data_IF_373437849823
#
_entry.id   IF_373437849823
#
_cell.length_a   1.000
_cell.length_b   1.000
_cell.length_c   1.000
_cell.angle_alpha   90.00
_cell.angle_beta   90.00
_cell.angle_gamma   90.00
#
_symmetry.space_group_name_H-M   'P 1'
#
loop_
_entity.id
_entity.type
_entity.pdbx_description
1 polymer ?
#
# COMPACT_ATOMS: atom_id res chain seq x y z
N UNK A 1 6.91 -8.78 27.57
CA UNK A 1 6.77 -8.53 26.42
C UNK A 1 6.47 -6.70 26.45
N UNK A 2 7.41 -6.20 25.59
CA UNK A 2 6.68 -4.57 25.31
C UNK A 2 5.99 -4.55 24.64
N UNK A 3 4.53 -3.77 24.79
CA UNK A 3 3.84 -3.96 23.46
C UNK A 3 4.37 -3.63 21.75
N UNK A 4 4.03 -4.53 21.43
CA UNK A 4 4.34 -4.04 19.82
C UNK A 4 3.60 -3.02 19.81
N UNK A 5 3.78 -2.04 19.57
CA UNK A 5 2.76 -0.62 18.96
C UNK A 5 2.80 -0.97 17.45
N UNK A 6 1.35 -1.81 17.41
CA UNK A 6 1.19 -1.86 15.51
C UNK A 6 1.51 -0.37 14.92
N UNK A 7 1.51 -0.42 13.86
CA UNK A 7 1.69 0.87 13.01
C UNK A 7 0.94 0.41 12.15
N UNK A 8 0.51 1.60 11.39
CA UNK A 8 -0.33 1.60 9.67
C UNK A 8 0.71 2.77 8.64
N UNK A 9 1.11 1.47 8.12
CA UNK A 9 1.64 2.09 7.04
C UNK A 9 0.70 2.37 5.48
N UNK A 10 0.49 3.53 5.10
CA UNK A 10 -0.21 3.94 4.00
C UNK A 10 0.65 4.68 3.00
N UNK A 11 0.52 3.68 1.77
CA UNK A 11 1.95 4.02 0.79
C UNK A 11 0.67 4.24 -0.18
N UNK A 12 1.21 5.69 -1.26
CA UNK A 12 1.05 5.82 -2.01
C UNK A 12 1.84 5.56 -3.62
N UNK A 13 1.41 4.59 -4.25
CA UNK A 13 2.19 3.70 -5.27
C UNK A 13 1.73 3.93 -6.91
N UNK A 14 2.37 4.16 -7.64
CA UNK A 14 1.98 4.06 -9.04
C UNK A 14 1.24 3.08 -9.66
N UNK A 15 0.22 3.73 -10.70
CA UNK A 15 -0.78 2.77 -10.93
C UNK A 15 0.24 1.29 -11.78
N UNK A 16 0.63 1.81 -12.87
CA UNK A 16 1.94 0.46 -13.16
C UNK A 16 2.69 -0.34 -12.22
N UNK A 17 3.12 0.13 -11.11
CA UNK A 17 3.75 -0.55 -9.91
C UNK A 17 2.91 -1.25 -9.23
N UNK A 18 1.69 -0.80 -8.57
CA UNK A 18 0.41 -1.49 -7.32
C UNK A 18 0.80 -2.42 -7.53
N UNK A 19 0.75 -3.54 -8.68
CA UNK A 19 0.05 -4.85 -8.11
C UNK A 19 1.21 -5.27 -7.64
N UNK A 20 3.01 -5.06 -9.06
CA UNK A 20 4.22 -5.78 -8.28
C UNK A 20 4.49 -5.07 -7.10
N UNK A 21 4.34 -4.40 -6.58
CA UNK A 21 4.17 -3.85 -5.08
C UNK A 21 3.51 -4.99 -4.13
N UNK A 22 2.42 -4.95 -4.55
CA UNK A 22 1.15 -5.82 -3.68
C UNK A 22 1.62 -7.39 -3.69
N UNK A 23 2.20 -7.78 -4.57
CA UNK A 23 2.47 -8.93 -5.12
C UNK A 23 3.76 -9.50 -3.80
N UNK A 24 4.87 -8.61 -3.98
CA UNK A 24 6.15 -8.71 -3.30
C UNK A 24 5.89 -8.55 -1.33
N UNK A 25 4.56 -7.86 -0.92
CA UNK A 25 4.07 -7.35 0.16
C UNK A 25 3.43 -8.55 0.82
N UNK A 26 2.89 -9.36 -0.10
CA UNK A 26 2.20 -10.58 -0.13
C UNK A 26 2.98 -11.66 0.33
N UNK A 27 4.40 -12.21 -0.95
CA UNK A 27 5.19 -13.02 -0.70
C UNK A 27 6.11 -12.68 0.98
N UNK A 28 6.11 -11.76 0.91
CA UNK A 28 6.88 -11.31 2.58
C UNK A 28 5.98 -11.58 3.84
N UNK A 29 4.83 -12.01 3.72
CA UNK A 29 3.76 -12.31 4.83
C UNK A 29 3.59 -11.21 5.25
N UNK A 30 3.41 -10.26 5.19
CA UNK A 30 2.82 -8.80 5.47
C UNK A 30 0.98 -8.69 4.84
N UNK A 31 0.18 -8.34 5.69
CA UNK A 31 -1.06 -8.23 5.36
C UNK A 31 -1.28 -6.93 4.42
N UNK A 32 -2.19 -6.68 3.55
CA UNK A 32 -2.40 -5.30 2.71
C UNK A 32 -3.60 -5.75 2.22
N UNK A 33 -4.02 -4.08 1.96
CA UNK A 33 -5.05 -3.96 1.45
C UNK A 33 -5.04 -2.71 0.24
N UNK A 34 -5.29 -2.88 -1.17
CA UNK A 34 -5.55 -2.50 -2.13
C UNK A 34 -6.45 -1.04 -2.20
N UNK A 35 -6.50 0.03 -2.62
CA UNK A 35 -7.67 1.01 -2.77
C UNK A 35 -7.53 1.49 -3.94
N UNK A 36 -8.07 1.47 -4.71
CA UNK A 36 -8.06 2.56 -6.04
C UNK A 36 -8.26 3.75 -6.08
N UNK A 37 -7.00 4.87 -6.13
CA UNK A 37 -7.11 6.30 -6.15
C UNK A 37 -6.43 6.90 -6.88
N UNK A 38 -7.09 8.47 -6.73
CA UNK A 38 -6.70 9.10 -8.06
C UNK A 38 -5.65 10.21 -7.54
N UNK A 39 -4.15 11.02 -8.06
CA UNK A 39 -3.73 11.73 -7.43
C UNK A 39 -4.41 13.11 -7.56
N UNK A 40 -4.29 14.15 -6.75
CA UNK A 40 -4.71 15.20 -6.70
C UNK A 40 -4.26 16.58 -7.53
N UNK A 41 -2.61 16.70 -7.95
CA UNK A 41 -2.78 17.39 -8.98
C UNK A 41 -2.14 16.89 -10.33
N UNK A 42 -1.76 15.71 -11.13
CA UNK A 42 -1.84 15.60 -12.00
C UNK A 42 -3.24 14.45 -12.61
N UNK A 43 -4.16 14.36 -11.26
CA UNK A 43 -5.20 13.69 -11.48
C UNK A 43 -5.35 12.36 -12.63
N UNK A 44 -4.44 11.69 -12.10
CA UNK A 44 -4.04 10.11 -12.59
C UNK A 44 -4.59 9.09 -12.08
N UNK A 45 -4.87 8.20 -12.27
CA UNK A 45 -5.19 6.92 -11.20
C UNK A 45 -3.83 6.98 -10.64
N UNK A 46 -4.10 6.23 -9.56
CA UNK A 46 -2.62 5.13 -8.69
C UNK A 46 -3.57 4.32 -7.94
N UNK A 47 -2.76 4.07 -6.98
CA UNK A 47 -3.14 2.82 -5.62
C UNK A 47 -2.75 3.43 -4.08
N UNK A 48 -3.64 3.41 -3.46
CA UNK A 48 -2.96 3.40 -2.09
C UNK A 48 -3.31 1.52 -1.29
N UNK A 49 -1.98 1.28 -1.17
CA UNK A 49 -2.13 0.40 0.07
C UNK A 49 -2.13 0.57 1.53
N UNK A 50 -3.10 -0.15 2.29
CA UNK A 50 -2.85 0.09 3.67
C UNK A 50 -2.36 -1.52 3.76
N UNK A 51 -1.10 -1.46 5.28
CA UNK A 51 -0.50 -2.53 5.61
C UNK A 51 0.04 -2.10 7.10
N UNK A 52 -0.84 -3.60 8.12
CA UNK A 52 0.03 -2.50 9.48
C UNK A 52 -0.58 -4.30 10.28
#
# INVERSE_FOLDING_TARGET
>A
MSPSAQKLLIIIAAAEDADRLLDKIIEAGHPVTKISSTGGFLRRGNATLLSG
#
